data_IF_877309417067
#
_entry.id   IF_877309417067
#
_cell.length_a   1.000
_cell.length_b   1.000
_cell.length_c   1.000
_cell.angle_alpha   90.00
_cell.angle_beta   90.00
_cell.angle_gamma   90.00
#
_symmetry.space_group_name_H-M   'P 1'
#
loop_
_entity.id
_entity.type
_entity.pdbx_description
1 polymer ?
#
# COMPACT_ATOMS: atom_id res chain seq x y z
N UNK A 1 20.80 -8.50 9.71
CA UNK A 1 19.53 -7.93 10.05
C UNK A 1 18.74 -8.30 10.82
N UNK A 2 18.09 -7.55 11.70
CA UNK A 2 17.72 -7.79 12.88
C UNK A 2 16.04 -7.22 12.68
N UNK A 3 15.21 -7.83 13.24
CA UNK A 3 13.95 -6.90 13.22
C UNK A 3 13.84 -5.58 13.64
N UNK A 4 14.39 -5.37 14.66
CA UNK A 4 14.43 -3.25 14.57
C UNK A 4 15.15 -2.80 13.74
N UNK A 5 16.10 -3.63 12.90
CA UNK A 5 16.43 -2.89 12.29
C UNK A 5 15.59 -2.66 10.83
N UNK A 6 14.85 -4.13 10.46
CA UNK A 6 14.24 -4.00 9.28
C UNK A 6 13.18 -2.98 9.74
N UNK A 7 12.47 -2.77 10.71
CA UNK A 7 11.25 -2.05 10.46
C UNK A 7 11.72 -0.59 10.72
N UNK A 8 12.98 -0.43 11.32
CA UNK A 8 13.45 1.45 11.22
C UNK A 8 13.88 1.46 9.82
N UNK A 9 14.15 0.28 8.74
CA UNK A 9 14.45 0.70 7.67
C UNK A 9 13.22 1.45 6.34
N UNK A 10 12.29 0.46 6.97
CA UNK A 10 10.98 0.49 6.11
C UNK A 10 10.18 1.79 6.55
N UNK A 11 10.00 2.24 7.87
CA UNK A 11 9.48 3.41 8.43
C UNK A 11 10.66 4.85 7.72
N UNK A 12 11.36 4.41 7.25
CA UNK A 12 12.69 5.93 7.01
C UNK A 12 12.33 5.54 5.71
N UNK A 13 12.45 4.50 4.60
CA UNK A 13 11.78 4.49 3.24
C UNK A 13 10.57 4.82 2.97
N UNK A 14 9.56 4.63 3.98
CA UNK A 14 8.01 4.59 3.44
C UNK A 14 7.14 5.72 5.04
N UNK A 15 7.47 6.93 4.62
CA UNK A 15 7.31 7.75 5.90
C UNK A 15 5.70 8.15 5.48
N UNK A 16 5.01 7.92 4.86
CA UNK A 16 3.42 7.73 4.58
C UNK A 16 3.40 6.38 5.55
N UNK A 17 3.54 5.39 5.91
CA UNK A 17 3.21 4.22 6.67
C UNK A 17 3.67 4.30 7.73
N UNK A 18 2.85 3.93 8.34
CA UNK A 18 2.89 3.00 9.87
C UNK A 18 3.27 1.82 9.91
N UNK A 19 4.43 1.20 10.59
CA UNK A 19 4.87 0.23 10.69
C UNK A 19 4.38 -0.15 11.55
N UNK A 20 4.27 -1.76 11.78
CA UNK A 20 4.03 -2.33 13.48
C UNK A 20 4.78 -4.00 12.80
N UNK A 21 5.56 -4.44 13.90
CA UNK A 21 5.77 -5.84 14.30
C UNK A 21 5.34 -5.96 15.44
N UNK A 22 4.23 -7.46 15.46
CA UNK A 22 3.78 -8.02 16.47
C UNK A 22 4.44 -9.58 16.40
N UNK A 23 5.42 -9.74 17.06
CA UNK A 23 5.65 -10.86 17.39
C UNK A 23 4.67 -12.36 17.48
N UNK A 24 3.81 -11.89 18.23
CA UNK A 24 2.24 -12.83 19.09
C UNK A 24 1.88 -13.48 17.42
N UNK A 25 1.96 -12.43 16.42
CA UNK A 25 0.88 -12.67 15.65
C UNK A 25 1.46 -13.82 14.68
N UNK A 26 0.36 -14.70 13.82
CA UNK A 26 0.48 -15.66 12.38
C UNK A 26 1.09 -14.73 11.35
N UNK A 27 0.79 -13.76 11.39
CA UNK A 27 1.24 -12.23 10.12
C UNK A 27 1.90 -10.93 11.20
N UNK A 28 3.13 -11.34 11.24
CA UNK A 28 3.65 -10.01 12.84
C UNK A 28 3.90 -8.67 11.98
N UNK A 29 4.22 -8.94 10.34
CA UNK A 29 4.26 -7.61 9.83
C UNK A 29 3.02 -6.87 9.28
N UNK A 30 2.85 -5.83 9.76
CA UNK A 30 1.61 -5.09 9.68
C UNK A 30 1.93 -3.22 8.91
N UNK A 31 1.60 -3.28 8.23
CA UNK A 31 1.82 -1.79 7.58
C UNK A 31 0.17 -1.09 7.71
N UNK A 32 -0.35 0.64 7.60
CA UNK A 32 -0.91 1.09 7.78
C UNK A 32 -0.77 2.41 7.32
N UNK A 33 -1.74 2.89 6.39
CA UNK A 33 -2.01 3.93 5.85
C UNK A 33 -2.69 4.88 5.89
N UNK A 34 -2.94 5.99 6.52
CA UNK A 34 -4.19 6.98 7.04
C UNK A 34 -4.78 7.42 5.43
N UNK A 35 -5.84 7.33 5.31
CA UNK A 35 -6.56 7.83 3.34
C UNK A 35 -6.40 9.30 4.35
N UNK A 36 -5.71 9.92 2.87
CA UNK A 36 -6.03 11.37 2.72
C UNK A 36 -6.23 11.53 1.67
N UNK A 37 -6.76 12.86 1.28
CA UNK A 37 -7.11 13.24 -0.18
C UNK A 37 -6.19 13.19 -1.18
N UNK A 38 -5.37 12.96 -1.00
CA UNK A 38 -3.76 12.58 -2.00
C UNK A 38 -4.13 11.53 -2.43
N UNK A 39 -4.75 10.42 -1.69
CA UNK A 39 -4.29 9.14 -1.95
C UNK A 39 -5.65 8.70 -2.89
N UNK A 40 -5.18 8.34 -3.53
CA UNK A 40 -6.00 8.07 -4.85
C UNK A 40 -6.44 6.31 -5.17
N UNK A 41 -5.80 5.44 -4.51
CA UNK A 41 -6.11 4.43 -3.83
C UNK A 41 -5.17 3.11 -3.82
N UNK A 42 -5.13 1.86 -3.67
CA UNK A 42 -4.79 0.91 -3.27
C UNK A 42 -5.31 0.10 -1.51
N UNK A 43 -4.77 -0.47 -1.23
CA UNK A 43 -5.02 -0.83 0.00
C UNK A 43 -4.52 -0.12 1.36
N UNK A 44 -5.26 0.29 2.06
CA UNK A 44 -4.14 0.98 2.92
C UNK A 44 -4.10 0.20 4.27
N UNK A 45 -3.83 -0.62 4.01
CA UNK A 45 -2.88 -2.10 5.18
C UNK A 45 -2.68 -2.93 4.23
N UNK A 46 -1.43 -3.37 4.68
CA UNK A 46 -0.36 -4.68 4.35
C UNK A 46 0.13 -5.66 5.25
N UNK A 47 -0.12 -6.97 5.40
CA UNK A 47 0.58 -7.94 6.22
C UNK A 47 1.20 -8.55 5.48
N UNK A 48 2.26 -8.83 6.09
CA UNK A 48 3.01 -10.17 5.90
C UNK A 48 3.91 -10.80 6.84
N UNK A 49 4.73 -11.79 6.51
CA UNK A 49 5.19 -12.69 7.34
C UNK A 49 6.28 -12.85 7.55
N UNK A 50 7.53 -11.75 6.61
CA UNK A 50 8.25 -10.77 6.35
C UNK A 50 8.45 -9.73 6.01
N UNK A 51 9.31 -8.91 5.91
CA UNK A 51 9.64 -7.78 5.96
C UNK A 51 9.84 -7.31 4.06
N UNK A 52 10.33 -7.84 3.53
CA UNK A 52 10.66 -7.67 2.19
C UNK A 52 9.11 -8.07 1.21
N UNK A 53 8.26 -8.99 1.74
CA UNK A 53 7.09 -9.32 1.13
C UNK A 53 6.75 -7.84 1.50
N UNK A 54 6.50 -7.40 3.23
CA UNK A 54 5.41 -6.10 3.23
C UNK A 54 6.11 -5.44 2.55
N UNK A 55 7.37 -4.88 1.83
CA UNK A 55 8.05 -3.45 1.55
C UNK A 55 7.33 -3.60 -0.19
N UNK A 56 7.28 -5.16 -0.41
CA UNK A 56 7.02 -5.33 -2.00
C UNK A 56 4.97 -5.16 -2.08
N UNK A 57 4.37 -5.61 -0.90
CA UNK A 57 2.90 -5.26 -0.61
C UNK A 57 2.49 -3.74 -0.83
N UNK A 58 3.32 -2.61 0.05
CA UNK A 58 3.55 -1.25 0.41
C UNK A 58 3.65 -1.14 -0.41
N UNK A 59 4.78 -1.22 -2.02
CA UNK A 59 4.82 -0.42 -3.00
C UNK A 59 4.05 -1.18 -4.08
N UNK A 60 3.12 -2.35 -4.17
CA UNK A 60 2.25 -2.71 -4.59
C UNK A 60 0.97 -2.30 -4.72
N UNK A 61 0.59 -2.03 -3.16
CA UNK A 61 -0.65 -0.60 -2.79
C UNK A 61 -0.28 0.40 -3.19
N UNK A 62 0.28 0.89 -4.43
CA UNK A 62 0.32 1.98 -5.26
C UNK A 62 -0.46 2.72 -5.10
N UNK A 63 -0.08 3.58 -5.09
CA UNK A 63 -0.39 4.93 -5.33
C UNK A 63 -1.18 5.07 -6.63
N UNK A 64 -2.55 4.90 -6.51
CA UNK A 64 -2.94 4.56 -7.57
C UNK A 64 -2.94 6.53 -8.22
N UNK A 65 -2.72 7.42 -7.71
CA UNK A 65 -2.20 8.85 -8.62
C UNK A 65 -1.35 8.97 -9.16
N UNK A 66 0.23 8.37 -8.49
CA UNK A 66 1.81 8.00 -9.37
C UNK A 66 1.02 6.99 -10.91
N UNK A 67 0.08 6.80 -11.17
CA UNK A 67 0.14 5.75 -12.39
C UNK A 67 -1.12 6.71 -13.55
N UNK A 68 -1.77 8.17 -12.68
CA UNK A 68 -2.60 8.57 -13.95
C UNK A 68 -1.95 9.75 -13.89
N UNK A 69 -1.91 10.55 -15.13
CA UNK A 69 -0.70 11.48 -15.71
C UNK A 69 -1.22 12.69 -14.78
N UNK A 70 -0.37 13.01 -14.13
CA UNK A 70 -0.21 14.31 -13.41
C UNK A 70 -1.23 15.68 -13.53
N UNK A 71 -2.49 15.25 -12.88
CA UNK A 71 -3.55 15.87 -13.21
C UNK A 71 -4.19 16.32 -11.87
N UNK A 72 -5.70 17.23 -11.81
CA UNK A 72 -6.70 16.76 -10.76
C UNK A 72 -7.21 15.80 -9.98
N UNK A 73 -7.75 15.72 -8.95
CA UNK A 73 -8.10 14.75 -8.40
C UNK A 73 -8.91 14.10 -9.19
N UNK A 74 -10.18 15.12 -9.89
CA UNK A 74 -11.05 14.09 -10.86
C UNK A 74 -10.59 13.41 -11.98
N UNK A 75 -9.46 13.94 -12.48
CA UNK A 75 -8.68 13.11 -13.86
C UNK A 75 -8.24 11.86 -13.41
N UNK A 76 -7.63 11.85 -12.27
CA UNK A 76 -6.96 10.87 -11.53
C UNK A 76 -7.88 9.77 -11.18
N UNK A 77 -9.11 10.20 -11.14
CA UNK A 77 -10.09 9.53 -10.64
C UNK A 77 -10.49 8.22 -11.67
N UNK A 78 -10.99 9.67 -13.08
CA UNK A 78 -11.50 8.93 -14.46
C UNK A 78 -10.27 8.01 -15.17
N UNK A 79 -8.95 8.79 -14.77
CA UNK A 79 -7.89 7.49 -15.42
C UNK A 79 -7.77 6.44 -14.73
N UNK A 80 -8.33 6.02 -13.75
CA UNK A 80 -8.01 5.15 -12.89
C UNK A 80 -9.77 3.86 -13.30
N UNK A 81 -10.39 4.82 -13.30
CA UNK A 81 -12.04 3.94 -13.80
C UNK A 81 -11.24 3.19 -15.00
N UNK A 82 -10.63 3.84 -15.82
CA UNK A 82 -10.44 3.62 -17.30
C UNK A 82 -9.25 2.17 -17.15
N UNK A 83 -8.27 2.55 -16.25
CA UNK A 83 -7.04 0.72 -15.96
C UNK A 83 -8.01 0.00 -15.63
N UNK A 84 -9.39 0.16 -14.36
CA UNK A 84 -9.78 -1.24 -13.65
C UNK A 84 -10.84 -1.52 -14.91
N UNK A 85 -11.19 -0.60 -16.05
CA UNK A 85 -12.22 -1.63 -17.10
C UNK A 85 -11.22 -2.11 -18.00
N UNK A 86 -9.57 -1.57 -18.31
CA UNK A 86 -9.19 -2.46 -19.33
C UNK A 86 -7.86 -3.45 -19.42
N UNK A 87 -8.10 -3.61 -17.15
CA UNK A 87 -7.39 -4.63 -17.12
C UNK A 87 -8.14 -5.47 -16.07
N UNK A 88 -9.32 -6.21 -16.04
CA UNK A 88 -9.89 -6.84 -15.03
C UNK A 88 -9.05 -7.66 -14.48
N UNK A 89 -7.81 -8.21 -14.07
CA UNK A 89 -7.15 -9.10 -13.40
C UNK A 89 -6.69 -8.23 -12.57
N UNK A 90 -6.38 -6.86 -12.33
CA UNK A 90 -6.47 -5.91 -11.22
C UNK A 90 -7.76 -5.34 -10.80
N UNK A 91 -8.57 -6.02 -10.88
CA UNK A 91 -9.76 -6.14 -9.38
C UNK A 91 -8.97 -6.45 -7.62
N UNK A 92 -8.35 -5.37 -7.12
CA UNK A 92 -7.93 -5.65 -5.79
C UNK A 92 -9.39 -5.69 -5.20
N UNK A 93 -9.79 -6.76 -5.64
CA UNK A 93 -11.04 -7.31 -3.86
C UNK A 93 -10.41 -6.57 -2.61
N UNK A 94 -11.85 -5.59 -2.30
CA UNK A 94 -11.39 -4.76 -0.97
C UNK A 94 -12.10 -6.58 -0.23
N UNK A 95 -11.03 -7.39 0.33
CA UNK A 95 -11.45 -8.31 0.89
C UNK A 95 -12.29 -8.26 2.01
N UNK A 96 -13.46 -7.70 1.89
CA UNK A 96 -14.70 -7.28 3.89
C UNK A 96 -14.86 -8.64 4.18
N UNK A 97 -13.12 -8.19 5.31
CA UNK A 97 -12.86 -9.30 6.72
C UNK A 97 -12.61 -8.06 7.77
#
# INVERSE_FOLDING_TARGET
MTISESAARLREEHPGWRIEYVDSKPVPWLAMRDPSDDWIGGHPVAEAKNSGVLERLMSQAVDLAALTSGGSREERMEDLESLRENFPGWRFDLSDV
#
